data_IF_937716345305
#
_entry.id   IF_937716345305
#
_cell.length_a   1.000
_cell.length_b   1.000
_cell.length_c   1.000
_cell.angle_alpha   90.00
_cell.angle_beta   90.00
_cell.angle_gamma   90.00
#
_symmetry.space_group_name_H-M   'P 1'
#
loop_
_entity.id
_entity.type
_entity.pdbx_description
1 polymer ?
#
# COMPACT_ATOMS: atom_id res chain seq x y z
N UNK A 1 10.46 -36.09 49.24
CA UNK A 1 9.39 -35.41 50.02
C UNK A 1 8.16 -34.70 49.38
N UNK A 2 7.34 -35.35 49.50
CA UNK A 2 5.82 -34.05 49.64
C UNK A 2 6.06 -33.47 50.75
N UNK A 3 4.53 -33.07 51.64
CA UNK A 3 3.34 -32.98 51.08
C UNK A 3 2.83 -31.65 50.87
N UNK A 4 1.58 -30.92 50.59
CA UNK A 4 0.18 -31.99 50.45
C UNK A 4 -0.68 -31.18 50.33
N UNK A 5 -1.89 -31.03 48.55
CA UNK A 5 -3.11 -31.51 48.55
C UNK A 5 -3.65 -30.28 49.97
N UNK A 6 -4.23 -29.40 49.00
CA UNK A 6 -6.01 -28.86 49.70
C UNK A 6 -7.30 -29.02 48.46
N UNK A 7 -7.75 -29.43 48.31
CA UNK A 7 -9.08 -29.43 47.76
C UNK A 7 -10.15 -28.28 47.95
N UNK A 8 -10.61 -27.47 47.27
CA UNK A 8 -11.83 -26.50 47.62
C UNK A 8 -12.71 -26.32 46.73
N UNK A 9 -13.48 -27.70 46.59
CA UNK A 9 -14.53 -27.54 45.76
C UNK A 9 -15.93 -26.46 46.69
N UNK A 10 -16.50 -25.86 46.45
CA UNK A 10 -17.87 -25.27 46.44
C UNK A 10 -18.35 -24.63 45.22
N UNK A 11 -19.03 -25.13 44.63
CA UNK A 11 -20.51 -24.57 44.20
C UNK A 11 -21.42 -23.15 44.27
N UNK A 12 -21.61 -23.10 43.41
CA UNK A 12 -22.44 -21.64 43.29
C UNK A 12 -23.39 -21.74 44.06
N UNK A 13 -24.11 -20.11 44.44
CA UNK A 13 -25.62 -20.38 44.76
C UNK A 13 -25.92 -18.67 43.33
N UNK A 14 -27.02 -19.05 42.65
CA UNK A 14 -28.13 -18.27 41.90
C UNK A 14 -29.06 -17.37 42.91
N UNK A 15 -29.49 -16.11 42.14
CA UNK A 15 -30.61 -15.80 42.59
C UNK A 15 -30.19 -13.81 42.53
N UNK A 16 -31.37 -13.05 42.15
CA UNK A 16 -32.40 -13.36 41.40
C UNK A 16 -32.79 -12.60 40.41
N UNK A 17 -33.38 -12.28 39.72
CA UNK A 17 -34.36 -11.57 38.48
C UNK A 17 -34.74 -10.06 38.97
N UNK A 18 -34.19 -9.17 38.10
CA UNK A 18 -34.76 -8.02 38.06
C UNK A 18 -34.83 -7.23 36.69
N UNK A 19 -36.03 -7.83 36.30
CA UNK A 19 -36.83 -6.63 35.75
C UNK A 19 -36.79 -4.95 35.80
N UNK A 20 -35.76 -4.32 35.17
CA UNK A 20 -36.31 -2.97 34.78
C UNK A 20 -35.60 -2.24 33.42
N UNK A 21 -36.82 -1.89 32.80
CA UNK A 21 -36.33 -1.59 30.78
C UNK A 21 -35.49 -0.38 31.24
N UNK A 22 -34.43 -0.44 30.40
CA UNK A 22 -33.77 0.59 29.63
C UNK A 22 -33.62 0.06 28.24
N UNK A 23 -34.99 1.32 27.93
CA UNK A 23 -34.84 1.65 26.89
C UNK A 23 -33.46 1.58 25.74
N UNK A 24 -33.11 0.46 24.93
CA UNK A 24 -32.07 0.53 24.04
C UNK A 24 -32.41 1.15 22.93
N UNK A 25 -32.13 2.55 22.68
CA UNK A 25 -31.65 3.54 21.89
C UNK A 25 -31.08 3.06 20.80
N UNK A 26 -31.39 2.03 20.03
CA UNK A 26 -30.85 2.04 18.55
C UNK A 26 -30.28 3.53 18.12
N UNK A 27 -28.90 3.69 18.70
CA UNK A 27 -28.09 4.36 18.20
C UNK A 27 -27.89 3.93 16.81
N UNK A 28 -28.35 4.58 15.42
CA UNK A 28 -27.74 4.45 14.39
C UNK A 28 -26.77 4.54 13.98
N UNK A 29 -25.55 4.34 14.36
CA UNK A 29 -24.34 4.11 13.62
C UNK A 29 -24.53 3.94 12.28
N UNK A 30 -24.70 5.31 11.61
CA UNK A 30 -24.67 5.82 10.09
C UNK A 30 -23.04 5.77 9.76
N UNK A 31 -22.52 4.48 10.36
CA UNK A 31 -20.80 4.56 9.58
C UNK A 31 -21.05 4.78 7.75
N UNK A 32 -21.22 5.90 7.39
CA UNK A 32 -20.98 6.68 6.36
C UNK A 32 -19.34 6.37 6.22
N UNK A 33 -19.32 5.59 4.68
CA UNK A 33 -17.69 5.42 4.58
C UNK A 33 -17.55 7.19 4.35
N UNK A 34 -16.20 6.99 5.44
CA UNK A 34 -15.38 8.46 5.53
C UNK A 34 -14.91 8.45 4.27
N UNK A 35 -15.62 8.86 3.25
CA UNK A 35 -15.19 9.59 2.02
C UNK A 35 -13.90 10.91 2.45
N UNK A 36 -12.71 10.34 1.90
CA UNK A 36 -11.65 11.17 2.16
C UNK A 36 -11.26 12.06 1.85
N UNK A 37 -12.48 12.75 0.68
CA UNK A 37 -12.60 13.74 -0.02
C UNK A 37 -13.66 14.56 1.45
N UNK A 38 -12.89 15.73 1.39
CA UNK A 38 -12.98 17.00 2.85
C UNK A 38 -14.40 17.45 1.69
N UNK A 39 -15.40 18.02 2.81
CA UNK A 39 -17.11 18.65 2.60
C UNK A 39 -16.64 20.21 2.53
N UNK A 40 -17.31 20.73 1.64
CA UNK A 40 -16.91 22.48 1.02
C UNK A 40 -17.98 22.98 1.17
N UNK A 41 -18.29 24.05 1.93
CA UNK A 41 -19.20 25.32 1.64
C UNK A 41 -20.68 24.28 2.11
N UNK A 42 -22.11 24.24 1.85
CA UNK A 42 -23.02 23.97 2.45
C UNK A 42 -22.72 22.23 2.63
N UNK A 43 -22.16 21.26 1.99
CA UNK A 43 -21.76 20.28 2.48
C UNK A 43 -21.58 19.95 3.51
N UNK A 44 -21.12 21.33 4.96
CA UNK A 44 -20.60 21.14 6.10
C UNK A 44 -22.36 21.35 6.93
N UNK A 45 -22.48 19.86 7.42
CA UNK A 45 -23.87 20.19 8.57
C UNK A 45 -23.48 20.67 9.94
N UNK A 46 -22.74 21.10 10.36
CA UNK A 46 -22.31 21.36 11.69
C UNK A 46 -23.17 23.08 11.69
N UNK A 47 -23.24 23.33 13.13
CA UNK A 47 -23.70 24.13 13.80
C UNK A 47 -22.88 25.63 13.75
N UNK A 48 -21.44 25.29 15.00
CA UNK A 48 -20.52 25.82 14.99
C UNK A 48 -19.67 24.92 14.55
N UNK A 49 -18.56 25.67 13.48
CA UNK A 49 -17.06 25.69 13.18
C UNK A 49 -15.96 26.36 13.87
N UNK A 50 -14.96 25.44 13.94
CA UNK A 50 -13.86 26.42 14.20
C UNK A 50 -13.43 26.65 12.68
N UNK A 51 -13.26 28.17 13.02
CA UNK A 51 -12.64 28.66 11.38
C UNK A 51 -10.98 29.05 11.60
N UNK A 52 -10.58 28.97 10.57
CA UNK A 52 -8.87 29.37 10.13
C UNK A 52 -9.06 30.18 9.27
N UNK A 53 -8.49 31.36 9.02
CA UNK A 53 -8.08 32.37 8.11
C UNK A 53 -7.28 32.01 6.97
N UNK A 54 -7.27 32.51 5.71
CA UNK A 54 -6.23 31.72 4.41
C UNK A 54 -4.57 31.42 4.68
N UNK A 55 -4.41 32.69 5.98
CA UNK A 55 -3.09 32.38 5.92
C UNK A 55 -2.75 31.90 7.20
N UNK A 56 -3.52 31.32 8.00
CA UNK A 56 -3.59 30.31 8.82
C UNK A 56 -4.00 30.96 10.50
N UNK A 57 -4.41 32.09 10.20
CA UNK A 57 -5.00 32.85 11.48
C UNK A 57 -6.01 31.68 12.23
N UNK A 58 -5.99 32.14 13.70
CA UNK A 58 -7.29 31.67 14.14
C UNK A 58 -8.45 32.87 14.63
N UNK A 59 -9.31 32.69 13.52
CA UNK A 59 -10.68 33.43 13.92
C UNK A 59 -11.58 32.92 15.07
N UNK A 60 -11.55 31.90 15.55
CA UNK A 60 -12.31 30.90 16.48
C UNK A 60 -13.42 30.19 16.08
N UNK A 61 -14.09 30.03 17.20
CA UNK A 61 -15.37 29.24 17.37
C UNK A 61 -16.60 30.28 16.69
N UNK A 62 -17.41 30.26 15.20
CA UNK A 62 -17.80 30.68 14.79
C UNK A 62 -19.09 30.34 14.42
N UNK A 63 -20.14 30.78 13.99
CA UNK A 63 -21.56 30.22 13.16
C UNK A 63 -20.89 29.57 11.69
N UNK A 64 -21.57 28.52 11.33
CA UNK A 64 -21.46 28.22 9.91
C UNK A 64 -22.06 29.34 8.90
N UNK A 65 -22.78 29.72 9.57
CA UNK A 65 -23.32 31.21 8.36
C UNK A 65 -22.73 32.22 7.83
N UNK A 66 -21.72 32.83 9.45
CA UNK A 66 -20.84 33.60 9.43
C UNK A 66 -19.65 33.25 8.90
N UNK A 67 -19.36 31.76 9.07
CA UNK A 67 -18.13 31.43 8.41
C UNK A 67 -18.40 31.53 6.64
N UNK A 68 -19.36 31.35 6.13
CA UNK A 68 -19.72 30.81 5.37
C UNK A 68 -19.74 32.57 4.57
N UNK A 69 -20.44 33.71 5.14
CA UNK A 69 -20.62 35.09 4.87
C UNK A 69 -18.88 35.10 4.36
N UNK A 70 -18.13 34.81 5.91
CA UNK A 70 -16.61 35.15 5.48
C UNK A 70 -15.72 34.62 4.24
N UNK A 71 -16.12 33.52 4.08
CA UNK A 71 -15.64 32.98 2.70
C UNK A 71 -16.01 33.53 1.38
N UNK A 72 -17.25 34.38 1.39
CA UNK A 72 -17.94 34.78 0.44
C UNK A 72 -17.58 36.33 0.04
N UNK A 73 -16.90 36.97 1.28
CA UNK A 73 -16.49 38.40 1.71
C UNK A 73 -14.84 38.39 0.88
N UNK A 74 -14.31 37.16 1.36
CA UNK A 74 -13.07 36.83 0.36
C UNK A 74 -12.91 36.52 -0.90
N UNK A 75 -14.34 35.91 -1.36
CA UNK A 75 -13.91 35.01 -2.97
C UNK A 75 -13.35 33.45 -2.51
N UNK A 76 -13.21 33.22 -1.75
CA UNK A 76 -12.83 31.70 -0.98
C UNK A 76 -14.00 30.62 -0.83
N UNK A 77 -13.50 29.25 -0.71
CA UNK A 77 -14.26 28.35 -0.30
C UNK A 77 -14.08 27.98 0.91
N UNK A 78 -15.03 27.68 2.03
CA UNK A 78 -15.04 26.86 2.64
C UNK A 78 -14.66 25.35 3.20
N UNK A 79 -13.77 25.23 3.51
CA UNK A 79 -13.42 23.48 3.24
C UNK A 79 -13.36 22.97 5.18
N UNK A 80 -13.63 21.85 4.99
CA UNK A 80 -13.74 21.42 6.43
C UNK A 80 -12.36 20.24 6.62
N UNK A 81 -11.33 20.54 6.89
CA UNK A 81 -10.23 20.09 7.06
C UNK A 81 -10.06 19.18 8.54
N UNK A 82 -10.81 18.93 8.82
CA UNK A 82 -10.91 18.16 9.95
C UNK A 82 -12.71 17.98 10.97
N UNK A 83 -13.14 16.93 10.26
CA UNK A 83 -14.29 16.49 10.57
C UNK A 83 -14.58 15.93 11.98
N UNK A 84 -13.42 15.07 12.52
CA UNK A 84 -13.63 14.60 13.69
C UNK A 84 -13.47 14.96 14.88
N UNK A 85 -13.00 16.59 14.62
CA UNK A 85 -13.40 17.50 16.27
C UNK A 85 -14.67 17.89 16.22
N UNK A 86 -14.91 18.52 17.71
CA UNK A 86 -15.63 19.35 18.05
C UNK A 86 -15.28 20.37 19.03
N UNK A 87 -15.75 21.43 18.45
CA UNK A 87 -16.19 21.57 17.12
C UNK A 87 -15.47 21.32 15.74
N UNK A 88 -16.01 21.01 14.50
CA UNK A 88 -15.30 20.79 13.54
C UNK A 88 -14.72 21.81 12.73
N UNK A 89 -13.16 21.79 12.65
CA UNK A 89 -12.13 22.56 12.35
C UNK A 89 -12.25 22.73 10.40
N UNK A 90 -12.81 24.44 9.91
CA UNK A 90 -12.95 24.77 8.72
C UNK A 90 -11.46 25.85 8.47
N UNK A 91 -11.40 25.49 7.24
CA UNK A 91 -10.47 26.38 6.91
C UNK A 91 -10.87 27.24 5.75
N UNK A 92 -10.93 28.49 5.39
CA UNK A 92 -10.77 29.27 4.28
C UNK A 92 -9.71 28.90 3.26
N UNK A 93 -9.95 28.49 2.16
CA UNK A 93 -9.17 28.16 0.94
C UNK A 93 -9.73 27.72 -0.27
N UNK A 94 -8.83 27.86 -1.55
CA UNK A 94 -9.48 27.90 -2.92
C UNK A 94 -9.99 25.82 -2.71
N UNK A 95 -10.66 25.68 -3.13
CA UNK A 95 -10.71 24.03 -3.23
C UNK A 95 -10.48 23.39 -4.29
N UNK A 96 -10.45 24.12 -5.53
CA UNK A 96 -9.86 24.17 -6.93
C UNK A 96 -8.51 23.62 -7.27
N UNK A 97 -7.86 24.82 -6.16
CA UNK A 97 -6.47 24.35 -6.45
C UNK A 97 -5.88 23.34 -5.21
N UNK A 98 -6.58 23.11 -3.97
CA UNK A 98 -6.41 21.93 -3.18
C UNK A 98 -6.60 21.14 -3.92
N UNK A 99 -7.62 20.90 -4.06
CA UNK A 99 -7.73 19.59 -5.24
C UNK A 99 -6.85 18.71 -5.98
N UNK A 100 -6.35 20.19 -7.25
CA UNK A 100 -5.51 19.28 -7.60
C UNK A 100 -3.94 19.28 -7.06
N UNK A 101 -3.44 20.33 -6.11
CA UNK A 101 -2.10 19.92 -5.68
C UNK A 101 -2.13 18.28 -4.57
N UNK A 102 -3.28 18.51 -4.15
CA UNK A 102 -3.83 16.82 -3.06
C UNK A 102 -3.87 16.10 -4.64
N UNK A 103 -4.43 15.73 -5.65
CA UNK A 103 -4.22 14.97 -6.95
C UNK A 103 -2.62 14.71 -7.65
N UNK A 104 -1.92 16.02 -7.27
CA UNK A 104 -0.77 15.61 -8.12
C UNK A 104 0.30 15.05 -6.95
N UNK A 105 0.02 15.38 -5.45
CA UNK A 105 1.05 14.60 -4.85
C UNK A 105 0.61 13.38 -4.71
N UNK A 106 -0.72 13.19 -4.87
CA UNK A 106 -1.31 11.74 -4.70
C UNK A 106 -0.53 11.23 -6.31
N UNK A 107 -0.71 11.14 -7.24
CA UNK A 107 0.08 10.73 -8.39
C UNK A 107 2.04 10.87 -8.17
N UNK A 108 2.21 11.93 -7.67
CA UNK A 108 3.79 11.81 -7.49
C UNK A 108 4.16 10.62 -6.11
N UNK A 109 3.74 10.72 -4.96
CA UNK A 109 3.56 9.42 -4.40
C UNK A 109 3.02 7.94 -4.62
N UNK A 110 2.27 8.03 -5.62
CA UNK A 110 1.90 6.62 -6.33
C UNK A 110 3.18 6.59 -7.41
N UNK A 111 3.73 7.58 -7.99
CA UNK A 111 4.75 7.19 -8.72
C UNK A 111 6.27 7.06 -8.16
N UNK A 112 6.41 7.55 -6.82
CA UNK A 112 7.51 7.25 -5.85
C UNK A 112 7.49 6.07 -5.98
N UNK A 113 6.11 5.54 -4.94
CA UNK A 113 5.96 4.50 -4.90
C UNK A 113 6.00 3.37 -5.33
N UNK A 114 7.68 2.67 -5.32
CA UNK A 114 8.29 1.76 -6.48
C UNK A 114 7.38 0.21 -5.97
N UNK A 115 6.70 -0.04 -6.74
CA UNK A 115 5.65 -1.48 -6.84
C UNK A 115 6.73 -2.31 -6.98
N UNK A 116 6.76 -3.07 -6.00
CA UNK A 116 7.77 -4.55 -6.14
C UNK A 116 7.19 -5.26 -6.57
N UNK A 117 7.44 -5.63 -7.74
CA UNK A 117 6.59 -6.41 -8.70
C UNK A 117 7.32 -8.15 -8.49
N UNK A 118 6.47 -9.37 -8.30
CA UNK A 118 6.71 -10.36 -8.61
C UNK A 118 7.32 -11.12 -9.84
N UNK A 119 8.34 -11.10 -10.55
CA UNK A 119 8.49 -11.77 -11.65
C UNK A 119 8.96 -13.18 -11.53
N UNK A 120 8.26 -13.57 -12.41
CA UNK A 120 7.90 -15.11 -12.49
C UNK A 120 9.05 -15.78 -13.69
N UNK A 121 10.12 -16.42 -13.22
CA UNK A 121 11.34 -16.97 -13.97
C UNK A 121 11.04 -18.30 -14.20
N UNK A 122 10.42 -19.15 -15.65
CA UNK A 122 10.42 -20.75 -16.13
C UNK A 122 11.55 -21.27 -16.11
N UNK A 123 12.21 -22.31 -15.76
CA UNK A 123 13.29 -23.18 -16.19
C UNK A 123 12.58 -24.26 -16.47
N UNK A 124 13.14 -25.05 -17.30
CA UNK A 124 13.51 -26.40 -17.29
C UNK A 124 14.57 -27.18 -16.64
N UNK A 125 14.46 -28.35 -16.25
CA UNK A 125 15.43 -29.06 -15.22
C UNK A 125 15.90 -29.58 -16.00
N UNK A 126 16.30 -29.75 -17.79
CA UNK A 126 17.68 -29.95 -18.68
C UNK A 126 17.69 -28.80 -19.41
N UNK A 127 18.32 -27.89 -18.24
CA UNK A 127 18.73 -26.72 -19.36
C UNK A 127 20.13 -26.52 -19.79
N UNK A 128 20.26 -26.11 -20.86
CA UNK A 128 21.74 -25.67 -21.02
C UNK A 128 22.72 -24.88 -20.58
N UNK A 129 23.85 -24.81 -20.38
CA UNK A 129 24.47 -23.97 -19.64
C UNK A 129 24.80 -22.64 -19.91
N UNK A 130 24.32 -22.46 -21.45
CA UNK A 130 24.47 -21.17 -21.77
C UNK A 130 22.72 -20.38 -22.03
N UNK A 131 21.94 -21.27 -21.86
CA UNK A 131 20.49 -20.97 -21.36
C UNK A 131 20.30 -20.34 -19.84
N UNK A 132 21.16 -21.30 -19.11
CA UNK A 132 21.43 -21.07 -17.98
C UNK A 132 22.13 -19.51 -17.26
N UNK A 133 22.92 -19.15 -17.99
CA UNK A 133 23.44 -18.30 -17.56
C UNK A 133 22.30 -16.92 -17.94
N UNK A 134 21.68 -16.94 -19.21
CA UNK A 134 21.09 -15.84 -19.37
C UNK A 134 19.71 -15.86 -18.32
N UNK A 135 19.69 -16.72 -17.95
CA UNK A 135 18.56 -16.90 -16.76
C UNK A 135 18.86 -16.17 -15.93
N UNK A 136 19.99 -16.54 -15.15
CA UNK A 136 20.87 -15.79 -14.07
C UNK A 136 21.12 -14.35 -14.13
N UNK A 137 21.33 -14.27 -15.19
CA UNK A 137 21.57 -12.73 -15.43
C UNK A 137 19.88 -11.78 -15.98
N UNK A 138 19.25 -12.65 -15.94
CA UNK A 138 17.83 -11.72 -15.46
C UNK A 138 17.07 -12.20 -14.61
N UNK A 139 18.09 -13.12 -13.49
CA UNK A 139 17.65 -13.12 -11.86
C UNK A 139 18.38 -12.08 -11.54
N UNK A 140 19.58 -11.97 -11.42
CA UNK A 140 20.56 -10.30 -11.02
C UNK A 140 19.66 -9.48 -11.10
N UNK A 141 19.51 -9.04 -12.69
CA UNK A 141 18.83 -7.98 -13.02
C UNK A 141 17.64 -7.53 -12.45
N UNK A 142 16.56 -7.94 -11.88
CA UNK A 142 15.51 -8.20 -11.12
C UNK A 142 15.76 -7.83 -9.33
N UNK A 143 16.62 -8.83 -9.16
CA UNK A 143 17.03 -8.48 -7.51
C UNK A 143 17.57 -7.16 -7.51
N UNK A 144 18.59 -6.99 -8.25
CA UNK A 144 19.30 -5.20 -8.97
C UNK A 144 18.35 -4.08 -8.80
N UNK A 145 16.93 -4.26 -9.28
CA UNK A 145 15.69 -4.09 -9.50
C UNK A 145 15.19 -3.78 -8.29
N UNK A 146 15.29 -4.63 -7.63
CA UNK A 146 14.60 -4.48 -6.11
C UNK A 146 12.98 -5.52 -6.07
N UNK A 147 12.99 -5.95 -7.37
CA UNK A 147 11.89 -7.08 -7.53
C UNK A 147 12.01 -8.42 -6.81
N UNK A 148 11.35 -8.72 -6.58
CA UNK A 148 10.94 -10.52 -6.37
C UNK A 148 11.00 -10.96 -7.13
N UNK A 149 11.70 -12.04 -7.28
CA UNK A 149 11.88 -13.35 -8.18
C UNK A 149 10.98 -14.72 -7.86
N UNK A 150 10.07 -15.29 -8.44
CA UNK A 150 9.18 -16.54 -8.41
C UNK A 150 10.30 -17.40 -9.30
N UNK A 151 11.03 -18.29 -9.21
CA UNK A 151 12.05 -19.02 -9.95
C UNK A 151 10.63 -20.64 -9.74
N UNK A 152 10.41 -20.98 -11.47
CA UNK A 152 9.43 -22.06 -11.12
C UNK A 152 10.17 -23.03 -12.48
N UNK A 153 10.98 -24.33 -12.02
CA UNK A 153 10.78 -25.53 -12.43
C UNK A 153 9.62 -26.46 -13.11
N UNK A 154 9.05 -26.46 -14.33
CA UNK A 154 8.37 -27.11 -14.75
C UNK A 154 8.70 -28.62 -15.44
N UNK A 155 7.96 -29.37 -14.52
CA UNK A 155 8.66 -31.23 -15.05
C UNK A 155 7.82 -31.39 -15.92
N UNK A 156 7.98 -32.15 -16.57
CA UNK A 156 7.81 -32.75 -17.64
C UNK A 156 7.81 -34.56 -17.75
N UNK A 157 6.36 -35.20 -17.97
CA UNK A 157 6.57 -36.64 -17.79
C UNK A 157 7.09 -37.36 -16.80
N UNK A 158 7.53 -38.16 -17.14
CA UNK A 158 8.55 -38.92 -16.62
C UNK A 158 9.45 -38.23 -15.51
N UNK A 159 9.88 -37.15 -15.26
CA UNK A 159 10.86 -36.54 -14.79
C UNK A 159 10.05 -35.80 -12.97
N UNK A 160 9.01 -35.95 -12.86
CA UNK A 160 7.70 -35.84 -11.70
C UNK A 160 8.66 -36.50 -10.23
N UNK A 161 9.37 -37.60 -11.44
CA UNK A 161 9.95 -39.04 -10.48
C UNK A 161 11.33 -38.38 -9.74
N UNK A 162 11.84 -37.48 -10.58
CA UNK A 162 13.07 -36.68 -9.94
C UNK A 162 13.18 -35.75 -9.70
N UNK A 163 12.71 -35.24 -8.67
CA UNK A 163 12.36 -33.96 -7.61
C UNK A 163 14.00 -33.55 -7.29
N UNK A 164 15.25 -34.04 -7.40
CA UNK A 164 16.49 -34.26 -6.93
C UNK A 164 16.96 -33.26 -7.97
N UNK A 165 16.89 -33.50 -9.41
CA UNK A 165 17.82 -32.45 -10.27
C UNK A 165 17.34 -31.04 -10.25
N UNK A 166 15.70 -31.00 -9.91
CA UNK A 166 15.21 -29.53 -10.06
C UNK A 166 15.85 -28.78 -8.52
N UNK A 167 15.90 -29.88 -7.37
CA UNK A 167 16.44 -29.15 -6.79
C UNK A 167 18.25 -28.86 -6.81
N UNK A 168 18.81 -29.78 -7.02
CA UNK A 168 20.18 -29.06 -7.21
C UNK A 168 19.97 -28.22 -8.29
N UNK A 169 19.65 -28.10 -9.13
CA UNK A 169 19.84 -26.31 -9.56
C UNK A 169 19.09 -25.74 -8.93
N UNK A 170 18.31 -25.26 -8.35
CA UNK A 170 17.86 -24.41 -7.41
C UNK A 170 19.01 -24.16 -6.33
N UNK A 171 19.57 -24.93 -5.71
CA UNK A 171 20.42 -24.78 -4.42
C UNK A 171 21.89 -24.25 -5.08
N UNK A 172 21.74 -24.49 -6.42
CA UNK A 172 23.16 -23.75 -7.34
C UNK A 172 22.78 -22.26 -7.45
N UNK A 173 21.84 -21.93 -7.98
CA UNK A 173 21.66 -20.89 -8.51
C UNK A 173 21.51 -20.21 -6.96
N UNK A 174 21.07 -20.48 -5.65
CA UNK A 174 20.97 -19.99 -4.38
C UNK A 174 22.41 -19.44 -3.92
N UNK A 175 23.43 -20.24 -4.40
CA UNK A 175 24.89 -20.13 -4.09
C UNK A 175 24.89 -18.70 -4.69
N UNK A 176 24.84 -19.17 -6.18
CA UNK A 176 25.55 -18.02 -7.13
C UNK A 176 24.80 -17.29 -6.64
N UNK A 177 23.72 -16.42 -5.70
CA UNK A 177 22.87 -15.14 -5.57
C UNK A 177 23.06 -14.81 -4.44
N UNK A 178 23.30 -16.10 -3.44
CA UNK A 178 23.22 -15.15 -2.32
C UNK A 178 23.84 -13.87 -1.67
N UNK A 179 24.86 -13.54 -2.55
CA UNK A 179 25.65 -11.96 -2.22
C UNK A 179 24.43 -10.76 -2.63
N UNK A 180 23.53 -11.13 -3.32
CA UNK A 180 22.40 -9.86 -3.81
C UNK A 180 21.25 -10.20 -3.38
N UNK A 181 20.51 -11.55 -2.78
CA UNK A 181 19.26 -11.65 -2.30
C UNK A 181 19.06 -12.65 -1.55
N UNK A 182 18.17 -13.15 -0.33
CA UNK A 182 17.83 -13.99 0.16
C UNK A 182 16.83 -15.12 -0.08
N UNK A 183 16.65 -16.45 0.19
CA UNK A 183 15.22 -17.27 -0.25
C UNK A 183 14.15 -17.19 1.04
N UNK A 184 13.08 -16.32 0.61
CA UNK A 184 12.44 -16.29 1.08
C UNK A 184 11.58 -17.18 1.26
N UNK A 185 11.00 -18.01 -0.10
CA UNK A 185 10.20 -19.37 0.12
C UNK A 185 11.25 -20.79 -0.62
N UNK A 186 11.58 -21.07 0.39
CA UNK A 186 12.25 -22.45 0.24
C UNK A 186 11.86 -23.03 -0.92
N UNK A 187 12.36 -24.27 -1.78
CA UNK A 187 12.38 -25.15 -2.62
C UNK A 187 10.80 -25.81 -2.27
N UNK A 188 9.78 -25.58 -3.11
CA UNK A 188 8.46 -26.56 -2.87
C UNK A 188 7.90 -26.93 -4.10
N UNK A 189 7.93 -28.46 -3.91
CA UNK A 189 7.01 -29.18 -4.74
C UNK A 189 5.64 -28.85 -5.27
N UNK A 190 5.31 -27.74 -5.93
CA UNK A 190 3.86 -27.55 -6.05
C UNK A 190 3.35 -28.65 -7.62
N UNK A 191 2.56 -30.10 -6.97
CA UNK A 191 2.60 -30.85 -8.25
C UNK A 191 3.32 -31.06 -9.27
N UNK A 192 3.10 -30.82 -10.36
CA UNK A 192 4.20 -30.71 -11.83
C UNK A 192 5.37 -29.58 -11.37
N UNK A 193 5.06 -28.67 -10.71
CA UNK A 193 6.44 -27.75 -11.17
C UNK A 193 6.64 -27.14 -9.54
N UNK A 194 8.07 -26.94 -9.27
CA UNK A 194 8.51 -26.79 -7.88
C UNK A 194 9.09 -25.46 -7.88
N UNK A 195 8.90 -24.31 -6.87
CA UNK A 195 8.56 -23.21 -7.14
C UNK A 195 9.68 -22.48 -5.90
N UNK A 196 10.63 -21.52 -6.02
CA UNK A 196 11.40 -20.75 -5.35
C UNK A 196 11.17 -19.43 -5.19
N UNK A 197 10.80 -18.88 -3.87
CA UNK A 197 10.75 -17.22 -4.10
C UNK A 197 12.12 -16.50 -3.56
N UNK A 198 12.89 -15.63 -4.32
CA UNK A 198 14.18 -15.16 -4.00
C UNK A 198 14.04 -13.36 -3.82
N UNK A 199 14.29 -13.14 -2.79
CA UNK A 199 13.61 -11.49 -2.49
C UNK A 199 15.27 -10.55 -2.61
N UNK A 200 15.80 -9.71 -3.19
CA UNK A 200 16.83 -8.75 -2.75
C UNK A 200 17.11 -8.76 -1.85
N UNK A 201 18.23 -8.15 -1.06
CA UNK A 201 18.59 -7.81 -0.08
C UNK A 201 17.82 -6.33 -0.05
N UNK A 202 17.85 -5.84 1.54
CA UNK A 202 17.70 -4.28 1.80
C UNK A 202 18.56 -3.97 0.85
N UNK A 203 19.42 -3.97 1.04
CA UNK A 203 20.95 -2.73 0.42
C UNK A 203 21.07 -2.73 -0.97
N UNK A 204 20.50 -3.78 -1.63
CA UNK A 204 20.15 -3.70 -3.32
C UNK A 204 19.02 -2.76 -3.63
N UNK A 205 18.15 -2.67 -2.45
CA UNK A 205 16.80 -2.22 -2.76
C UNK A 205 16.87 -1.07 -2.11
N UNK A 206 17.35 -0.40 -1.96
CA UNK A 206 17.91 1.08 -1.66
C UNK A 206 18.90 1.24 -2.96
N UNK A 207 19.69 0.93 -3.46
CA UNK A 207 20.49 1.22 -4.70
C UNK A 207 19.42 1.51 -5.99
N UNK A 208 18.44 0.24 -5.40
CA UNK A 208 18.08 0.46 -6.70
C UNK A 208 16.77 2.01 -6.87
N UNK A 209 16.44 1.78 -5.74
CA UNK A 209 15.78 3.29 -5.32
C UNK A 209 16.07 4.35 -6.10
N UNK A 210 17.88 4.69 -5.67
CA UNK A 210 18.34 5.71 -6.15
C UNK A 210 18.37 5.40 -7.64
N UNK A 211 18.73 4.38 -8.54
CA UNK A 211 18.50 4.09 -9.69
C UNK A 211 17.34 4.45 -10.64
N UNK A 212 16.11 4.48 -10.00
CA UNK A 212 14.56 4.46 -10.65
C UNK A 212 14.54 5.92 -10.52
N UNK A 213 14.63 6.58 -9.45
CA UNK A 213 14.81 8.31 -9.14
C UNK A 213 15.43 9.14 -10.75
N UNK A 214 16.09 8.37 -11.68
CA UNK A 214 16.82 8.66 -13.08
C UNK A 214 16.39 8.55 -13.91
N UNK A 215 15.53 7.51 -14.31
CA UNK A 215 15.34 6.51 -15.25
C UNK A 215 13.91 7.64 -15.98
N UNK A 216 12.64 8.26 -14.93
CA UNK A 216 11.66 8.48 -15.37
C UNK A 216 11.56 10.06 -15.77
N UNK A 217 12.80 10.94 -15.82
CA UNK A 217 13.05 12.04 -16.75
C UNK A 217 13.33 11.60 -18.30
N UNK A 218 13.40 10.58 -18.66
CA UNK A 218 14.65 10.72 -20.05
C UNK A 218 13.20 10.01 -20.82
N UNK A 219 11.84 9.60 -20.54
CA UNK A 219 11.05 8.99 -21.55
C UNK A 219 9.88 9.77 -21.70
N UNK A 220 9.86 11.24 -20.88
CA UNK A 220 8.78 12.53 -21.37
C UNK A 220 9.51 13.35 -22.55
N UNK A 221 10.72 12.98 -22.69
CA UNK A 221 11.17 14.29 -24.18
C UNK A 221 11.14 13.62 -25.68
N UNK A 222 10.55 11.99 -25.80
CA UNK A 222 10.28 11.83 -26.94
C UNK A 222 8.81 11.54 -27.53
N UNK A 223 7.55 12.08 -27.03
CA UNK A 223 6.83 12.55 -27.56
C UNK A 223 6.26 13.54 -28.24
N UNK A 224 6.98 14.54 -27.90
CA UNK A 224 6.64 15.99 -28.64
C UNK A 224 7.40 16.46 -29.78
N UNK A 225 7.32 15.43 -30.88
CA UNK A 225 7.55 16.80 -32.13
C UNK A 225 6.10 17.08 -33.02
N UNK A 226 6.11 18.47 -33.27
CA UNK A 226 4.91 18.83 -33.77
C UNK A 226 4.08 18.52 -35.50
N UNK A 227 3.27 18.20 -35.12
CA UNK A 227 2.53 18.12 -36.77
C UNK A 227 2.31 19.48 -36.96
N UNK A 228 2.61 19.70 -37.95
CA UNK A 228 2.68 21.20 -39.07
C UNK A 228 3.42 20.72 -40.59
N UNK A 229 2.88 21.04 -41.46
CA UNK A 229 2.12 21.89 -42.02
C UNK A 229 1.37 21.33 -43.55
N UNK A 230 0.18 21.66 -43.59
CA UNK A 230 -0.78 21.60 -44.75
C UNK A 230 -0.53 22.65 -45.84
N UNK A 231 -0.03 22.75 -47.24
CA UNK A 231 -0.27 23.49 -47.87
C UNK A 231 0.55 22.75 -49.44
N UNK A 232 0.45 22.66 -50.72
CA UNK A 232 -0.11 23.16 -51.68
C UNK A 232 -0.92 22.70 -52.37
#
# INVERSE_FOLDING_TARGET
MGPGMRRGFLLSPAAPDGLSGNRRQTVRTRGGLISVEPRVNDQIRAREVRLVGPEGEQVGIVPLERALQLAADVDLDLVEVAPMARPPVCKLMDFGKFKYESALKAREARRNQQQTVIKEMKLRPKIDPHDYETKKGHVVRFLKAGDKVKVTIMFRGREQSRPELGYRLLRRLEEEISELGYVEAAPKQDGRNMIMVLAPHRAVKATAVAAGAKGDRGEAEASAEPAATAGE
#
